data_IF_506411278326
#
_entry.id   IF_506411278326
#
_cell.length_a   1.000
_cell.length_b   1.000
_cell.length_c   1.000
_cell.angle_alpha   90.00
_cell.angle_beta   90.00
_cell.angle_gamma   90.00
#
_symmetry.space_group_name_H-M   'P 1'
#
loop_
_entity.id
_entity.type
_entity.pdbx_description
1 polymer ?
#
# COMPACT_ATOMS: atom_id res chain seq x y z
N UNK A 1 1.34 8.74 5.02
CA UNK A 1 1.75 7.52 4.60
C UNK A 1 2.66 6.99 5.07
N UNK A 2 3.22 5.83 6.10
CA UNK A 2 4.31 5.19 5.87
C UNK A 2 4.24 3.80 6.19
N UNK A 3 5.25 2.99 5.60
CA UNK A 3 5.60 1.94 4.88
C UNK A 3 6.91 1.65 5.54
N UNK A 4 6.99 -0.21 5.96
CA UNK A 4 7.85 -0.40 6.50
C UNK A 4 7.75 -2.07 5.91
N UNK A 5 9.25 -2.56 5.34
CA UNK A 5 9.44 -3.88 5.13
C UNK A 5 9.86 -4.57 6.66
N UNK A 6 9.27 -5.45 6.80
CA UNK A 6 9.10 -6.50 7.74
C UNK A 6 10.03 -7.72 7.62
N UNK A 7 9.89 -8.30 6.01
CA UNK A 7 10.83 -9.19 6.09
C UNK A 7 10.68 -9.46 4.55
N UNK A 8 12.00 -10.04 4.06
CA UNK A 8 12.85 -9.81 2.72
C UNK A 8 13.14 -12.01 3.24
N UNK A 9 13.03 -12.31 1.83
CA UNK A 9 13.95 -13.66 1.83
C UNK A 9 15.73 -13.57 1.79
N UNK A 10 16.58 -13.85 2.43
CA UNK A 10 17.95 -13.70 2.35
C UNK A 10 18.73 -14.16 1.28
N UNK A 11 18.91 -13.33 0.54
CA UNK A 11 19.26 -14.34 -0.69
C UNK A 11 20.86 -14.53 -0.25
N UNK A 12 21.93 -14.03 0.63
CA UNK A 12 22.94 -14.91 0.87
C UNK A 12 22.71 -16.14 1.60
N UNK A 13 21.81 -16.34 2.15
CA UNK A 13 21.63 -18.01 2.22
C UNK A 13 20.96 -18.84 0.55
N UNK A 14 20.15 -18.38 -0.01
CA UNK A 14 20.45 -18.76 -1.29
C UNK A 14 21.23 -19.09 -2.16
N UNK A 15 22.65 -17.95 -2.20
CA UNK A 15 23.76 -18.15 -3.06
C UNK A 15 24.48 -19.05 -2.24
N UNK A 16 24.48 -19.45 -0.79
CA UNK A 16 25.22 -20.74 -0.27
C UNK A 16 24.88 -21.69 -0.76
N UNK A 17 23.63 -22.09 -0.68
CA UNK A 17 23.07 -23.46 -0.99
C UNK A 17 23.08 -23.75 -2.57
N UNK A 18 23.14 -22.60 -3.66
CA UNK A 18 23.27 -22.70 -4.82
C UNK A 18 24.79 -22.76 -5.33
N UNK A 19 25.92 -22.45 -4.24
CA UNK A 19 27.28 -22.32 -4.44
C UNK A 19 27.49 -23.93 -3.75
N UNK A 20 27.09 -24.46 -3.13
CA UNK A 20 27.23 -26.19 -2.29
C UNK A 20 26.59 -26.96 -3.65
N UNK A 21 25.53 -26.57 -4.69
CA UNK A 21 25.62 -27.55 -5.68
C UNK A 21 25.89 -27.04 -6.74
N UNK A 22 26.66 -26.45 -7.22
CA UNK A 22 27.91 -25.77 -8.61
C UNK A 22 26.53 -25.01 -9.43
N UNK A 23 25.51 -24.53 -8.97
CA UNK A 23 24.70 -23.45 -9.75
C UNK A 23 25.29 -22.25 -9.34
N UNK A 24 25.15 -21.27 -10.61
CA UNK A 24 25.17 -19.91 -10.85
C UNK A 24 23.93 -19.09 -9.88
N UNK A 25 24.36 -17.85 -8.87
CA UNK A 25 23.30 -17.02 -8.69
C UNK A 25 22.37 -16.16 -10.29
N UNK A 26 21.48 -16.40 -10.69
CA UNK A 26 21.19 -15.83 -11.63
C UNK A 26 20.03 -14.35 -10.56
N UNK A 27 20.17 -13.03 -10.77
CA UNK A 27 19.16 -12.43 -10.33
C UNK A 27 18.42 -12.52 -11.13
N UNK A 28 18.04 -12.46 -12.32
CA UNK A 28 16.64 -12.67 -12.86
C UNK A 28 15.61 -13.72 -12.26
N UNK A 29 16.49 -15.00 -12.62
CA UNK A 29 15.66 -16.52 -12.60
C UNK A 29 15.41 -16.28 -10.79
N UNK A 30 15.92 -15.72 -9.85
CA UNK A 30 15.57 -15.52 -8.29
C UNK A 30 14.67 -14.39 -7.97
N UNK A 31 13.78 -13.76 -9.18
CA UNK A 31 12.88 -12.47 -8.71
C UNK A 31 11.35 -13.33 -8.20
N UNK A 32 11.30 -14.51 -9.17
CA UNK A 32 10.07 -15.30 -8.71
C UNK A 32 10.09 -16.13 -6.99
N UNK A 33 11.55 -15.97 -6.90
CA UNK A 33 11.76 -16.69 -5.27
C UNK A 33 11.84 -15.90 -4.47
N UNK A 34 12.19 -14.47 -4.77
CA UNK A 34 12.31 -13.80 -3.12
C UNK A 34 10.76 -12.90 -3.62
N UNK A 35 11.05 -13.13 -1.58
CA UNK A 35 9.83 -12.55 -0.85
C UNK A 35 10.17 -11.31 -0.01
N UNK A 36 8.98 -10.18 -0.56
CA UNK A 36 8.98 -9.47 0.51
C UNK A 36 7.47 -9.83 1.64
N UNK A 37 7.24 -9.08 2.66
CA UNK A 37 6.76 -8.31 3.44
C UNK A 37 6.28 -6.84 4.14
N UNK A 38 5.69 -6.28 3.48
CA UNK A 38 5.44 -4.92 3.89
C UNK A 38 4.26 -4.60 4.71
N UNK A 39 4.53 -3.48 5.42
CA UNK A 39 3.56 -2.82 6.26
C UNK A 39 2.91 -1.36 5.80
N UNK A 40 2.05 -1.15 5.55
CA UNK A 40 1.78 -0.55 5.02
C UNK A 40 0.18 0.45 5.78
N UNK A 41 1.02 1.67 6.69
CA UNK A 41 0.38 2.60 7.22
C UNK A 41 -0.43 4.25 6.95
N UNK A 42 -1.54 3.97 7.36
CA UNK A 42 -1.79 5.69 6.44
C UNK A 42 -2.28 5.62 5.92
N UNK A 43 -2.45 5.03 4.81
CA UNK A 43 -2.74 5.01 3.41
C UNK A 43 -4.76 4.95 3.24
N UNK A 44 -4.86 5.90 1.96
CA UNK A 44 -6.64 5.91 1.92
C UNK A 44 -7.20 4.59 1.26
N UNK A 45 -8.58 4.29 1.58
CA UNK A 45 -9.16 3.46 0.94
C UNK A 45 -9.15 3.42 -0.70
N UNK A 46 -8.72 4.73 -0.87
CA UNK A 46 -8.58 4.80 -2.83
C UNK A 46 -7.30 4.15 -3.17
N UNK A 47 -6.12 4.10 -2.56
CA UNK A 47 -4.74 3.79 -2.87
C UNK A 47 -4.92 1.79 -2.28
N UNK A 48 -5.76 1.78 -1.93
CA UNK A 48 -6.31 -0.08 -1.69
C UNK A 48 -7.01 -0.25 -2.40
N UNK A 49 -7.66 0.37 -3.03
CA UNK A 49 -8.80 0.09 -3.89
C UNK A 49 -8.30 -1.03 -5.22
N UNK A 50 -7.40 0.60 -5.61
CA UNK A 50 -5.95 0.33 -6.67
C UNK A 50 -4.75 -0.58 -6.35
N UNK A 51 -4.52 -0.73 -5.19
CA UNK A 51 -3.26 -1.46 -4.82
C UNK A 51 -4.22 -3.10 -4.96
N UNK A 52 -5.02 -3.70 -4.31
CA UNK A 52 -5.64 -5.25 -4.66
C UNK A 52 -6.00 -5.66 -6.02
N UNK A 53 -5.86 -4.50 -7.01
CA UNK A 53 -5.68 -4.74 -8.18
C UNK A 53 -4.31 -5.90 -8.88
N UNK A 54 -3.63 -6.10 -8.10
CA UNK A 54 -2.07 -6.39 -8.25
C UNK A 54 -2.44 -7.68 -7.96
N UNK A 55 -3.37 -8.71 -8.18
CA UNK A 55 -3.62 -10.41 -7.44
C UNK A 55 -2.36 -11.13 -7.27
N UNK A 56 -0.97 -10.97 -7.90
CA UNK A 56 -0.31 -11.63 -7.83
C UNK A 56 0.61 -11.50 -6.02
N UNK A 57 0.20 -10.81 -5.49
CA UNK A 57 0.43 -10.13 -3.98
C UNK A 57 -0.67 -10.54 -2.98
N UNK A 58 -0.33 -11.20 -1.65
CA UNK A 58 -1.73 -11.46 -0.84
C UNK A 58 -1.31 -10.08 0.45
N UNK A 59 -2.46 -9.68 0.62
CA UNK A 59 -3.29 -8.59 1.39
C UNK A 59 -3.93 -9.22 2.66
N UNK A 60 -3.65 -8.62 4.12
CA UNK A 60 -3.93 -8.50 5.54
C UNK A 60 -4.44 -7.05 5.51
N UNK A 61 -5.57 -6.70 5.21
CA UNK A 61 -6.09 -5.18 5.50
C UNK A 61 -7.09 -4.99 6.58
N UNK A 62 -7.01 -3.54 7.57
CA UNK A 62 -7.48 -3.65 8.71
C UNK A 62 -9.58 -3.66 8.44
N UNK A 63 -9.57 -4.35 8.96
CA UNK A 63 -11.58 -4.56 9.10
C UNK A 63 -12.15 -2.87 9.26
N UNK A 64 -13.13 -2.59 8.88
CA UNK A 64 -14.06 -1.40 9.36
C UNK A 64 -14.81 -1.68 10.07
N UNK A 65 -15.57 -3.33 10.36
CA UNK A 65 -16.29 -3.74 11.02
C UNK A 65 -15.69 -3.53 12.68
N UNK A 66 -15.08 -3.48 12.88
CA UNK A 66 -14.26 -3.82 14.08
C UNK A 66 -13.31 -2.28 14.23
N UNK A 67 -12.79 -1.51 13.97
CA UNK A 67 -12.20 -0.46 13.84
C UNK A 67 -12.87 0.66 14.03
N UNK A 68 -13.14 1.73 14.53
CA UNK A 68 -13.79 2.88 15.15
C UNK A 68 -13.41 3.75 13.85
N UNK A 69 -14.08 4.28 13.06
CA UNK A 69 -13.63 5.39 11.88
C UNK A 69 -13.79 6.48 12.99
N UNK A 70 -12.47 7.41 12.94
CA UNK A 70 -12.52 8.94 13.22
C UNK A 70 -12.17 9.98 12.14
N UNK A 71 -13.07 10.87 12.44
CA UNK A 71 -12.53 12.01 11.35
C UNK A 71 -11.20 12.78 11.21
N UNK A 72 -9.79 12.14 11.89
CA UNK A 72 -8.56 12.54 12.17
C UNK A 72 -8.01 11.34 11.06
N UNK A 73 -8.54 10.26 10.97
CA UNK A 73 -8.04 9.58 10.43
C UNK A 73 -8.35 9.28 8.66
N UNK A 74 -8.57 10.78 8.32
CA UNK A 74 -8.62 10.38 6.62
C UNK A 74 -7.27 11.02 5.66
N UNK A 75 -7.12 11.10 4.61
CA UNK A 75 -5.51 11.22 4.04
C UNK A 75 -6.42 12.38 3.08
N UNK A 76 -6.02 13.41 2.69
CA UNK A 76 -6.09 14.77 2.31
C UNK A 76 -5.14 14.95 1.05
N UNK A 77 -5.46 14.73 0.02
CA UNK A 77 -5.41 14.95 -1.43
C UNK A 77 -4.31 16.46 -1.46
N UNK A 78 -3.21 16.29 -2.43
CA UNK A 78 -2.67 17.25 -1.99
C UNK A 78 -3.32 18.57 -3.02
N UNK A 79 -3.81 18.32 -4.11
CA UNK A 79 -4.78 19.02 -5.32
C UNK A 79 -5.71 20.06 -4.11
N UNK A 80 -6.37 19.27 -3.28
CA UNK A 80 -7.45 20.00 -2.28
C UNK A 80 -6.98 20.88 -1.24
N UNK A 81 -5.60 20.22 -0.54
CA UNK A 81 -5.16 20.46 0.41
C UNK A 81 -4.63 22.64 -0.17
N UNK A 82 -3.89 22.37 -1.37
CA UNK A 82 -3.78 23.54 -1.96
C UNK A 82 -4.75 24.44 -2.40
N UNK A 83 -5.95 24.57 -2.48
CA UNK A 83 -6.93 25.48 -2.62
C UNK A 83 -8.28 25.14 -2.13
N UNK A 84 -8.53 26.46 -1.40
CA UNK A 84 -8.99 27.05 -0.30
C UNK A 84 -10.56 26.70 -0.71
N UNK A 85 -11.44 26.99 -1.64
CA UNK A 85 -12.69 26.66 -1.99
C UNK A 85 -12.76 24.82 -1.65
N UNK A 86 -12.14 24.18 -2.45
CA UNK A 86 -11.64 23.17 -2.15
C UNK A 86 -11.64 22.15 -1.10
N UNK A 87 -10.78 22.54 -0.66
CA UNK A 87 -10.49 22.39 1.42
C UNK A 87 -12.16 22.48 2.22
N UNK A 88 -12.40 24.15 2.41
CA UNK A 88 -13.81 24.41 2.83
C UNK A 88 -14.81 23.03 2.60
N UNK A 89 -15.00 23.30 1.30
CA UNK A 89 -15.89 22.09 0.98
C UNK A 89 -15.63 20.70 1.39
N UNK A 90 -14.41 20.17 1.29
CA UNK A 90 -14.23 18.50 1.69
C UNK A 90 -14.27 18.69 3.51
N UNK A 91 -13.59 19.67 4.03
CA UNK A 91 -13.90 19.60 5.48
C UNK A 91 -15.29 19.55 5.89
N UNK A 92 -16.32 20.51 5.09
CA UNK A 92 -17.65 20.81 5.55
C UNK A 92 -18.13 18.99 5.44
N UNK A 93 -18.17 18.33 4.15
CA UNK A 93 -18.76 17.46 3.79
C UNK A 93 -18.06 16.14 4.97
N UNK A 94 -16.90 16.32 4.85
CA UNK A 94 -16.46 14.87 6.24
C UNK A 94 -17.12 15.80 7.61
N UNK A 95 -16.73 16.52 7.90
CA UNK A 95 -17.97 16.99 9.27
C UNK A 95 -19.39 16.13 9.22
N UNK A 96 -20.41 16.41 8.11
CA UNK A 96 -21.32 15.60 7.94
C UNK A 96 -21.17 14.11 8.22
N UNK A 97 -20.34 14.17 7.23
CA UNK A 97 -20.30 11.88 7.31
C UNK A 97 -19.94 11.66 8.12
N UNK A 98 -19.12 12.44 9.12
CA UNK A 98 -18.20 11.90 10.71
C UNK A 98 -19.48 11.81 11.61
N UNK A 99 -20.44 13.35 11.59
CA UNK A 99 -21.49 13.10 12.55
C UNK A 99 -22.83 12.14 12.15
N UNK A 100 -22.69 12.01 11.08
CA UNK A 100 -23.90 10.82 10.54
C UNK A 100 -23.45 9.86 11.14
N UNK A 101 -22.20 9.21 10.95
CA UNK A 101 -21.66 8.08 11.34
C UNK A 101 -22.15 7.77 12.90
N UNK A 102 -21.04 8.95 13.49
CA UNK A 102 -21.70 9.13 14.82
C UNK A 102 -23.18 8.41 15.18
N UNK A 103 -23.73 9.38 14.98
CA UNK A 103 -25.59 9.58 15.45
C UNK A 103 -25.80 7.75 15.29
N UNK A 104 -25.90 7.40 13.63
CA UNK A 104 -26.30 6.05 13.58
C UNK A 104 -25.61 4.87 14.37
N UNK A 105 -24.32 4.94 14.63
CA UNK A 105 -23.77 4.16 15.66
C UNK A 105 -24.31 4.32 16.89
N UNK A 106 -24.49 5.63 17.11
CA UNK A 106 -25.33 5.86 18.76
C UNK A 106 -26.55 5.26 18.73
N UNK A 107 -27.22 5.58 17.47
CA UNK A 107 -28.93 4.91 17.35
C UNK A 107 -28.60 3.06 17.29
N UNK A 108 -27.31 2.96 17.34
CA UNK A 108 -27.62 1.09 17.72
C UNK A 108 -27.44 0.43 16.23
N UNK A 109 -27.48 1.16 15.27
CA UNK A 109 -26.88 0.82 14.11
C UNK A 109 -25.23 -0.27 13.80
N UNK A 110 -25.34 -1.19 13.55
CA UNK A 110 -24.08 -1.75 13.74
C UNK A 110 -22.63 -1.56 12.72
N UNK A 111 -21.72 -1.08 13.42
CA UNK A 111 -20.84 -0.47 12.45
C UNK A 111 -20.42 -0.89 10.98
N UNK A 112 -20.57 -2.35 10.66
CA UNK A 112 -20.25 -3.17 9.44
C UNK A 112 -21.26 -2.19 8.26
N UNK A 113 -22.36 -1.84 9.12
CA UNK A 113 -23.52 -0.89 8.16
C UNK A 113 -23.51 0.53 7.99
N UNK A 114 -22.95 1.01 9.34
CA UNK A 114 -23.18 2.43 9.62
C UNK A 114 -21.88 3.01 8.36
N UNK A 115 -20.62 1.94 8.36
CA UNK A 115 -19.57 2.47 7.94
C UNK A 115 -19.89 2.81 5.98
N UNK A 116 -21.29 2.28 5.74
CA UNK A 116 -21.68 2.51 4.17
C UNK A 116 -21.35 3.92 4.05
N UNK A 117 -21.28 5.03 4.78
CA UNK A 117 -21.53 6.29 4.22
C UNK A 117 -19.94 7.03 4.66
N UNK A 118 -18.86 6.09 5.09
CA UNK A 118 -17.51 6.36 5.50
C UNK A 118 -16.54 6.89 3.94
N UNK A 119 -16.33 8.06 3.67
CA UNK A 119 -15.75 8.33 2.87
C UNK A 119 -14.34 7.36 2.23
N UNK A 120 -13.64 7.28 0.43
CA UNK A 120 -13.17 6.49 0.76
C UNK A 120 -11.41 7.10 0.61
N UNK A 121 -11.43 8.66 1.67
CA UNK A 121 -10.01 9.15 2.18
C UNK A 121 -10.05 8.46 3.31
N UNK A 122 -10.43 7.66 3.86
CA UNK A 122 -10.77 7.04 5.31
C UNK A 122 -9.35 6.52 4.78
N UNK A 123 -8.08 6.19 6.13
CA UNK A 123 -7.28 5.87 6.29
C UNK A 123 -7.57 4.60 6.92
N UNK A 124 -6.19 3.49 6.23
CA UNK A 124 -6.34 2.16 6.73
C UNK A 124 -4.93 2.03 6.91
N UNK A 125 -4.74 0.54 7.82
CA UNK A 125 -3.34 -0.37 7.63
C UNK A 125 -3.87 -1.68 6.91
N UNK A 126 -2.16 -2.03 6.01
CA UNK A 126 -2.40 -3.66 5.97
C UNK A 126 -1.26 -4.18 5.41
N UNK A 127 -0.87 -5.56 5.99
CA UNK A 127 0.07 -6.06 5.35
C UNK A 127 0.63 -6.41 4.23
N UNK A 128 0.92 -6.36 3.01
CA UNK A 128 1.19 -7.13 1.88
C UNK A 128 2.56 -7.68 1.88
N UNK A 129 2.35 -8.92 0.61
CA UNK A 129 3.54 -9.94 0.33
C UNK A 129 3.54 -10.31 -0.98
N UNK A 130 4.34 -10.17 -1.66
CA UNK A 130 4.76 -10.33 -2.59
C UNK A 130 6.35 -11.08 -3.05
N UNK A 131 6.50 -11.64 -4.50
CA UNK A 131 7.85 -11.90 -4.70
C UNK A 131 8.31 -10.57 -5.51
N UNK A 132 9.82 -10.69 -5.52
CA UNK A 132 10.47 -9.64 -6.48
C UNK A 132 9.76 -9.21 -7.79
N UNK A 133 9.96 -10.24 -8.82
CA UNK A 133 8.65 -10.13 -10.16
C UNK A 133 7.78 -9.22 -9.79
N UNK A 134 6.64 -9.23 -9.10
CA UNK A 134 5.16 -9.16 -9.24
C UNK A 134 5.40 -7.37 -8.65
N UNK A 135 6.59 -7.71 -7.60
CA UNK A 135 6.81 -5.93 -7.20
C UNK A 135 7.30 -4.96 -8.21
N UNK A 136 8.32 -5.65 -8.92
CA UNK A 136 8.90 -5.01 -10.49
C UNK A 136 7.65 -4.88 -10.99
N UNK A 137 6.53 -5.41 -11.29
CA UNK A 137 5.28 -5.20 -12.05
C UNK A 137 4.35 -4.15 -11.72
N UNK A 138 4.16 -4.25 -10.79
CA UNK A 138 3.97 -2.84 -9.59
C UNK A 138 4.36 -1.65 -9.87
N UNK A 139 5.51 -1.87 -9.19
CA UNK A 139 6.08 -0.28 -9.60
C UNK A 139 6.50 0.02 -10.95
N UNK A 140 6.44 -0.87 -12.04
CA UNK A 140 6.03 -0.39 -13.02
C UNK A 140 5.04 0.43 -13.49
N UNK A 141 3.76 -0.32 -12.87
CA UNK A 141 2.71 0.20 -13.26
C UNK A 141 2.12 1.43 -12.79
N UNK A 142 2.66 1.74 -11.13
CA UNK A 142 2.58 2.43 -10.19
C UNK A 142 2.95 3.95 -10.31
N UNK A 143 4.04 3.69 -10.93
CA UNK A 143 5.03 5.04 -11.29
C UNK A 143 4.77 5.89 -12.42
N UNK A 144 4.10 5.29 -13.23
CA UNK A 144 3.69 5.52 -14.51
C UNK A 144 3.32 7.40 -13.68
N UNK A 145 3.59 8.88 -14.76
CA UNK A 145 3.00 9.81 -14.60
C UNK A 145 1.14 9.56 -14.50
N UNK A 146 0.71 9.11 -14.85
CA UNK A 146 -0.59 9.28 -14.88
C UNK A 146 -1.37 8.12 -14.16
N UNK A 147 -0.55 7.00 -13.12
CA UNK A 147 -1.06 6.87 -11.96
C UNK A 147 -1.41 7.90 -10.65
N UNK A 148 -2.17 7.55 -9.95
CA UNK A 148 -3.05 8.60 -9.13
C UNK A 148 -1.76 8.88 -8.36
N UNK A 149 -2.09 9.81 -7.39
CA UNK A 149 -0.44 10.31 -6.41
C UNK A 149 0.15 9.70 -5.40
N UNK A 150 -0.95 8.79 -4.91
CA UNK A 150 -0.70 8.12 -3.49
C UNK A 150 -0.23 6.56 -4.20
N UNK A 151 -0.71 6.10 -4.94
CA UNK A 151 -0.07 4.54 -5.08
C UNK A 151 1.09 4.97 -5.66
N UNK A 152 1.53 6.50 -6.79
CA UNK A 152 2.38 6.41 -7.13
C UNK A 152 3.62 6.59 -5.71
N UNK A 153 3.23 7.11 -4.99
CA UNK A 153 4.39 7.36 -3.52
C UNK A 153 4.46 6.18 -3.11
N UNK A 154 3.32 5.46 -2.72
CA UNK A 154 3.54 3.98 -2.20
C UNK A 154 4.67 2.83 -3.45
N UNK A 155 4.09 3.09 -4.81
CA UNK A 155 5.18 2.10 -5.47
C UNK A 155 6.73 2.69 -5.52
N UNK A 156 6.55 3.92 -5.44
CA UNK A 156 8.57 4.51 -4.79
C UNK A 156 8.95 3.88 -3.79
N UNK A 157 8.20 3.86 -2.41
CA UNK A 157 8.35 3.46 -1.49
C UNK A 157 9.26 2.30 -1.27
N UNK A 158 8.00 1.30 -2.00
CA UNK A 158 7.87 0.18 -1.86
C UNK A 158 9.58 -0.36 -2.57
N UNK A 159 9.66 -0.01 -3.92
CA UNK A 159 10.95 -0.51 -4.68
C UNK A 159 11.94 0.26 -4.19
N UNK A 160 12.44 1.35 -3.39
CA UNK A 160 13.29 1.76 -2.83
C UNK A 160 13.59 1.13 -1.65
N UNK A 161 12.38 0.07 -0.82
CA UNK A 161 13.14 0.09 0.25
C UNK A 161 13.64 -2.03 -0.12
N UNK A 162 13.11 -2.16 -1.40
CA UNK A 162 13.25 -3.41 -2.15
C UNK A 162 14.62 -3.22 -2.49
N UNK A 163 15.34 -2.29 -3.01
CA UNK A 163 16.23 -1.83 -3.88
C UNK A 163 17.83 -2.09 -2.70
N UNK A 164 16.89 -1.38 -1.32
CA UNK A 164 17.88 -1.36 -0.10
C UNK A 164 17.92 -2.64 0.47
N UNK A 165 16.83 -3.88 0.46
CA UNK A 165 17.43 -4.73 0.83
C UNK A 165 18.10 -5.46 0.14
N UNK A 166 17.66 -5.61 -1.13
CA UNK A 166 18.50 -6.78 -2.08
C UNK A 166 19.26 -6.13 -3.23
N UNK A 167 20.10 -4.81 -3.52
CA UNK A 167 20.16 -4.16 -4.35
C UNK A 167 20.84 -5.23 -5.43
N UNK A 168 21.21 -6.51 -5.30
CA UNK A 168 21.21 -7.12 -6.92
C UNK A 168 20.53 -7.59 -7.91
N UNK A 169 19.22 -7.77 -7.33
CA UNK A 169 17.85 -8.18 -7.91
C UNK A 169 17.47 -6.81 -8.83
N UNK A 170 17.99 -5.56 -8.58
CA UNK A 170 17.08 -3.89 -9.08
C UNK A 170 17.93 -3.73 -10.16
N UNK A 171 19.56 -3.86 -10.11
CA UNK A 171 20.50 -3.04 -10.72
C UNK A 171 20.25 -3.63 -12.18
N UNK A 172 19.47 -4.44 -12.93
CA UNK A 172 19.52 -4.42 -14.29
C UNK A 172 18.07 -3.80 -14.70
N UNK A 173 16.83 -3.16 -13.83
CA UNK A 173 15.62 -3.13 -14.11
C UNK A 173 15.75 -1.69 -15.04
N UNK A 174 16.62 -0.63 -14.27
CA UNK A 174 16.52 0.60 -14.45
C UNK A 174 16.80 1.26 -16.03
N UNK A 175 17.39 -0.29 -16.88
CA UNK A 175 17.88 0.33 -18.50
C UNK A 175 16.70 -0.18 -19.49
N UNK A 176 15.20 -0.45 -18.76
CA UNK A 176 14.23 -0.57 -20.07
C UNK A 176 12.88 0.50 -19.87
#
# INVERSE_FOLDING_TARGET
>A
MRVKLLYHTDLDAIKRVLAQKGVLFDPEAMMDHVVYMFEIEDCSRVTTHQLVRHRAASYDQESQRFSAATREGVVTPPSIQSNDGGYKAYDKALKAVYSAYEQMVAAGVPKEDARYILPSAIKTKLVMTLNARSLMHLVWQRTALQAQWEIRELATTLHRLAQEATPELWTKIIER
#
